data_IF_182094783832
#
_entry.id   IF_182094783832
#
_cell.length_a   1.000
_cell.length_b   1.000
_cell.length_c   1.000
_cell.angle_alpha   90.00
_cell.angle_beta   90.00
_cell.angle_gamma   90.00
#
_symmetry.space_group_name_H-M   'P 1'
#
loop_
_entity.id
_entity.type
_entity.pdbx_description
1 polymer ?
#
# COMPACT_ATOMS: atom_id res chain seq x y z
N UNK A 1 -14.47 12.95 51.67
CA UNK A 1 -14.73 11.62 50.81
C UNK A 1 -13.99 12.66 49.49
N UNK A 2 -13.22 12.61 48.81
CA UNK A 2 -12.43 13.01 47.43
C UNK A 2 -12.91 12.08 46.76
N UNK A 3 -13.43 12.58 45.95
CA UNK A 3 -13.65 11.78 44.14
C UNK A 3 -12.62 12.24 43.51
N UNK A 4 -11.59 11.56 43.09
CA UNK A 4 -9.97 11.43 42.37
C UNK A 4 -10.98 11.39 40.98
N UNK A 5 -10.99 12.18 40.30
CA UNK A 5 -11.07 12.14 39.08
C UNK A 5 -9.75 11.95 37.89
N UNK A 6 -10.39 10.45 37.16
CA UNK A 6 -9.48 9.74 36.05
C UNK A 6 -8.97 11.05 35.07
N UNK A 7 -7.60 10.88 34.44
CA UNK A 7 -7.52 11.70 33.44
C UNK A 7 -8.02 11.13 31.74
N UNK A 8 -8.50 12.31 31.07
CA UNK A 8 -9.19 11.79 29.79
C UNK A 8 -7.76 11.62 29.25
N UNK A 9 -8.28 10.14 28.40
CA UNK A 9 -6.90 9.83 27.11
C UNK A 9 -6.99 11.10 26.41
N UNK A 10 -5.95 11.81 25.84
CA UNK A 10 -5.99 12.50 24.41
C UNK A 10 -5.49 11.07 23.27
N UNK A 11 -6.76 11.63 22.00
CA UNK A 11 -6.45 10.91 21.14
C UNK A 11 -5.17 11.06 20.48
N UNK A 12 -4.47 10.42 19.97
CA UNK A 12 -3.39 10.96 19.06
C UNK A 12 -3.67 11.01 17.59
N UNK A 13 -3.90 12.21 16.78
CA UNK A 13 -4.05 12.24 15.65
C UNK A 13 -2.60 12.47 15.16
N UNK A 14 -2.88 11.45 14.14
CA UNK A 14 -1.63 11.33 12.82
C UNK A 14 -2.08 12.30 11.89
N UNK A 15 -0.45 13.20 12.08
CA UNK A 15 -0.22 14.48 11.42
C UNK A 15 0.51 13.72 10.27
N UNK A 16 0.10 13.91 9.53
CA UNK A 16 0.85 14.11 7.93
C UNK A 16 1.47 15.20 7.07
N UNK A 17 2.60 15.91 8.21
CA UNK A 17 3.25 16.70 7.88
C UNK A 17 4.12 16.98 6.36
N UNK A 18 3.46 17.12 5.42
CA UNK A 18 3.80 17.94 4.11
C UNK A 18 4.70 18.51 3.89
N UNK A 19 5.94 18.66 3.77
CA UNK A 19 7.03 19.31 3.32
C UNK A 19 7.23 20.27 2.10
N UNK A 20 6.27 21.25 1.91
CA UNK A 20 6.73 22.28 1.00
C UNK A 20 8.05 23.15 1.06
N UNK A 21 8.49 22.38 -0.11
CA UNK A 21 9.79 23.60 -0.38
C UNK A 21 9.83 24.21 -1.56
N UNK A 22 9.67 25.74 -1.33
CA UNK A 22 9.67 26.75 -2.42
C UNK A 22 10.75 27.22 -2.64
N UNK A 23 11.05 26.78 -4.17
CA UNK A 23 12.59 27.45 -4.69
C UNK A 23 12.42 28.88 -5.42
N UNK A 24 12.79 29.92 -4.90
CA UNK A 24 12.75 31.11 -5.50
C UNK A 24 13.20 31.12 -6.70
N UNK A 25 12.98 31.22 -7.51
CA UNK A 25 13.57 32.05 -9.25
C UNK A 25 12.94 33.37 -9.46
N UNK A 26 14.47 33.96 -9.24
CA UNK A 26 14.81 35.46 -10.07
C UNK A 26 14.53 35.97 -10.90
N UNK A 27 13.49 37.31 -11.34
CA UNK A 27 13.02 37.44 -12.68
C UNK A 27 14.64 38.63 -13.60
N UNK A 28 14.26 37.71 -14.77
CA UNK A 28 15.50 38.46 -15.96
C UNK A 28 14.32 38.73 -16.71
N UNK A 29 14.07 39.50 -18.10
CA UNK A 29 14.51 40.72 -18.14
C UNK A 29 14.50 40.68 -19.43
N UNK A 30 14.09 41.57 -20.67
CA UNK A 30 14.61 42.16 -21.71
C UNK A 30 14.00 41.45 -23.17
N UNK A 31 13.31 41.83 -23.88
CA UNK A 31 13.49 42.77 -24.88
C UNK A 31 12.69 42.38 -26.56
N UNK A 32 12.00 42.82 -26.62
CA UNK A 32 11.12 43.28 -28.16
C UNK A 32 11.86 43.15 -29.04
N UNK A 33 11.65 42.40 -30.27
CA UNK A 33 11.46 42.44 -31.54
C UNK A 33 10.49 42.36 -32.01
N UNK A 34 9.76 43.63 -32.56
CA UNK A 34 8.35 43.30 -33.31
C UNK A 34 9.08 43.00 -34.88
N UNK A 35 8.80 42.01 -35.48
CA UNK A 35 9.23 41.62 -36.81
C UNK A 35 7.51 42.03 -37.59
N UNK A 36 7.35 42.16 -38.85
CA UNK A 36 6.70 42.93 -39.80
C UNK A 36 5.64 41.39 -40.60
N UNK A 37 4.24 41.91 -40.39
CA UNK A 37 3.17 40.86 -40.94
C UNK A 37 3.52 40.87 -42.33
N UNK A 38 3.02 39.57 -42.70
CA UNK A 38 3.29 38.67 -44.06
C UNK A 38 1.04 38.41 -44.05
N UNK A 39 0.99 38.77 -45.31
CA UNK A 39 -1.00 38.82 -45.64
C UNK A 39 -1.26 37.06 -45.16
N UNK A 40 -2.32 36.67 -44.83
CA UNK A 40 -2.78 35.42 -44.74
C UNK A 40 -3.24 34.62 -46.00
N UNK A 41 -2.39 33.72 -46.41
CA UNK A 41 -3.33 32.61 -47.77
C UNK A 41 -4.01 32.27 -47.41
N UNK A 42 -5.10 32.33 -47.86
CA UNK A 42 -6.48 31.23 -47.92
C UNK A 42 -6.06 29.89 -47.51
N UNK A 43 -6.50 29.54 -46.47
CA UNK A 43 -6.82 28.15 -45.82
C UNK A 43 -7.62 27.36 -46.40
N UNK A 44 -7.38 26.61 -46.67
CA UNK A 44 -8.10 25.31 -47.38
C UNK A 44 -8.50 24.54 -45.90
N UNK A 45 -10.28 24.45 -45.85
CA UNK A 45 -10.48 23.63 -44.59
C UNK A 45 -10.04 22.34 -44.60
N UNK A 46 -9.32 22.03 -43.81
CA UNK A 46 -8.47 20.52 -43.33
C UNK A 46 -9.88 20.26 -42.74
N UNK A 47 -10.64 18.73 -43.25
CA UNK A 47 -11.21 18.63 -42.56
C UNK A 47 -11.26 18.12 -41.21
N UNK A 48 -11.96 18.28 -40.04
CA UNK A 48 -12.35 17.80 -38.84
C UNK A 48 -11.14 16.22 -38.81
N UNK A 49 -10.36 16.52 -37.89
CA UNK A 49 -9.47 15.32 -37.54
C UNK A 49 -10.38 14.44 -36.29
N UNK A 50 -10.55 13.35 -37.44
CA UNK A 50 -11.09 11.71 -36.87
C UNK A 50 -10.21 11.87 -35.03
N UNK A 51 -10.40 12.01 -34.14
CA UNK A 51 -9.74 11.67 -32.68
C UNK A 51 -9.57 10.38 -33.39
N UNK A 52 -8.89 9.66 -33.38
CA UNK A 52 -8.50 8.23 -33.39
C UNK A 52 -8.84 7.72 -32.21
N UNK A 53 -9.75 6.64 -31.47
CA UNK A 53 -9.51 6.27 -30.00
C UNK A 53 -7.91 5.99 -29.80
N UNK A 54 -7.19 5.06 -30.48
CA UNK A 54 -5.23 5.51 -30.24
C UNK A 54 -4.77 6.43 -29.34
N UNK A 55 -5.24 7.62 -29.60
CA UNK A 55 -4.45 8.81 -28.61
C UNK A 55 -4.68 8.88 -28.15
N UNK A 56 -6.30 8.77 -27.60
CA UNK A 56 -6.46 9.13 -26.05
C UNK A 56 -6.41 7.90 -24.97
N UNK A 57 -5.26 7.33 -25.22
CA UNK A 57 -5.09 5.78 -24.66
C UNK A 57 -3.54 5.96 -24.03
N UNK A 58 -3.59 5.64 -22.55
CA UNK A 58 -2.32 5.53 -21.86
C UNK A 58 -2.17 4.05 -21.69
N UNK A 59 -1.41 2.89 -21.54
CA UNK A 59 -1.15 2.10 -20.54
C UNK A 59 0.41 1.83 -20.20
N UNK A 60 0.33 1.63 -18.74
CA UNK A 60 1.33 1.54 -17.85
C UNK A 60 1.23 0.55 -16.70
N UNK A 61 2.52 -0.30 -16.62
CA UNK A 61 2.78 -1.83 -15.76
C UNK A 61 3.18 -1.02 -14.75
N UNK A 62 2.14 -1.11 -13.31
CA UNK A 62 2.37 -0.50 -11.73
C UNK A 62 2.91 -1.40 -11.17
N UNK A 63 3.78 -1.15 -9.98
CA UNK A 63 4.53 -2.23 -9.30
C UNK A 63 3.33 -2.10 -7.71
N UNK A 64 3.22 -3.13 -7.27
CA UNK A 64 2.43 -3.59 -6.23
C UNK A 64 2.87 -2.68 -4.95
N UNK A 65 4.23 -2.59 -4.84
CA UNK A 65 5.36 -2.30 -3.48
C UNK A 65 5.49 -0.52 -3.80
N UNK A 66 5.70 0.12 -4.88
CA UNK A 66 6.38 1.62 -4.94
C UNK A 66 4.54 2.08 -5.10
N UNK A 67 3.64 1.73 -5.75
CA UNK A 67 2.52 2.12 -6.19
C UNK A 67 3.05 2.88 -7.81
N UNK A 68 2.20 4.04 -8.19
CA UNK A 68 2.42 4.82 -9.52
C UNK A 68 1.92 5.60 -9.66
N UNK A 69 2.14 6.55 -10.93
CA UNK A 69 1.60 7.62 -11.24
C UNK A 69 1.40 7.52 -12.86
N UNK A 70 -0.11 7.51 -13.35
CA UNK A 70 -0.36 7.53 -14.37
C UNK A 70 -0.79 8.69 -15.29
N UNK A 71 -0.19 9.43 -16.56
CA UNK A 71 -1.12 10.96 -16.89
C UNK A 71 -0.98 10.84 -18.26
N UNK A 72 -2.46 10.80 -18.70
CA UNK A 72 -3.31 10.51 -19.96
C UNK A 72 -3.56 12.09 -20.24
N UNK A 73 -2.86 12.89 -21.61
CA UNK A 73 -3.06 14.11 -22.10
C UNK A 73 -4.15 14.11 -23.02
N UNK A 74 -5.00 14.57 -23.17
CA UNK A 74 -6.19 14.55 -23.94
C UNK A 74 -5.96 15.92 -25.12
N UNK A 75 -5.98 15.87 -26.30
CA UNK A 75 -6.12 16.79 -27.32
C UNK A 75 -7.20 17.79 -26.73
N UNK A 76 -6.63 19.09 -26.70
CA UNK A 76 -7.25 20.47 -26.16
C UNK A 76 -7.12 21.09 -24.84
N UNK A 77 -5.48 19.58 -24.06
CA UNK A 77 -4.75 20.38 -23.03
C UNK A 77 -5.41 19.89 -21.45
N UNK A 78 -6.45 19.04 -21.41
CA UNK A 78 -6.73 18.06 -20.39
C UNK A 78 -5.78 17.36 -20.43
N UNK A 79 -6.45 17.22 -18.82
CA UNK A 79 -5.09 15.98 -18.25
C UNK A 79 -5.71 15.36 -17.47
N UNK A 80 -6.20 13.56 -17.31
CA UNK A 80 -6.38 12.91 -16.57
C UNK A 80 -5.24 12.08 -15.87
N UNK A 81 -4.98 12.56 -14.54
CA UNK A 81 -4.05 11.57 -13.72
C UNK A 81 -4.41 10.71 -12.99
N UNK A 82 -3.90 9.59 -12.67
CA UNK A 82 -4.47 8.67 -11.76
C UNK A 82 -3.26 7.99 -10.86
N UNK A 83 -3.60 8.31 -9.68
CA UNK A 83 -2.48 7.83 -8.71
C UNK A 83 -2.79 6.75 -7.71
N UNK A 84 -1.82 5.85 -7.77
CA UNK A 84 -2.17 4.95 -7.16
C UNK A 84 -0.96 4.42 -6.43
N UNK A 85 -1.11 4.55 -4.50
CA UNK A 85 -0.31 4.60 -4.16
C UNK A 85 0.80 3.39 -3.36
N UNK A 86 1.53 3.19 -3.04
CA UNK A 86 2.50 2.25 -2.65
C UNK A 86 1.72 0.80 -2.05
N UNK A 87 1.40 -0.59 -2.06
CA UNK A 87 0.23 -1.44 -1.59
C UNK A 87 -1.26 -1.24 -1.82
N UNK A 88 -1.49 -0.15 -2.49
CA UNK A 88 -2.40 -0.69 -3.00
C UNK A 88 -3.19 -1.65 -3.85
N UNK A 89 -2.27 -2.20 -4.79
CA UNK A 89 -2.57 -3.22 -5.37
C UNK A 89 -1.83 -4.20 -4.81
N UNK A 90 -2.47 -6.06 -5.25
CA UNK A 90 -2.14 -6.71 -4.80
C UNK A 90 -0.77 -7.62 -5.14
N UNK A 91 -0.68 -7.50 -6.67
CA UNK A 91 0.54 -7.58 -7.62
C UNK A 91 0.67 -6.62 -8.42
N UNK A 92 2.27 -6.43 -9.19
CA UNK A 92 2.56 -5.50 -10.45
C UNK A 92 1.27 -5.62 -11.43
N UNK A 93 0.57 -4.79 -12.32
CA UNK A 93 -0.53 -4.51 -12.71
C UNK A 93 -0.19 -3.87 -13.89
N UNK A 94 -0.60 -4.20 -15.25
CA UNK A 94 -0.32 -3.41 -16.46
C UNK A 94 -1.91 -2.49 -16.38
N UNK A 95 -1.95 -1.05 -16.63
CA UNK A 95 -3.05 -0.32 -16.13
C UNK A 95 -3.11 -0.11 -17.58
N UNK A 96 -4.87 0.61 -17.94
CA UNK A 96 -4.61 1.20 -19.00
C UNK A 96 -5.80 2.49 -18.96
N UNK A 97 -5.45 3.43 -18.86
CA UNK A 97 -6.45 4.14 -19.14
C UNK A 97 -6.93 4.91 -20.75
N UNK A 98 -8.59 4.67 -20.72
CA UNK A 98 -8.91 5.15 -21.81
C UNK A 98 -10.08 6.20 -21.84
N UNK A 99 -9.77 7.54 -22.52
CA UNK A 99 -10.87 8.36 -22.64
C UNK A 99 -11.78 8.30 -24.13
N UNK A 100 -12.99 8.54 -23.73
CA UNK A 100 -13.58 8.83 -25.14
C UNK A 100 -14.21 10.17 -25.01
N UNK A 101 -14.52 10.38 -26.32
CA UNK A 101 -15.05 11.59 -26.77
C UNK A 101 -16.65 11.05 -27.01
N UNK A 102 -16.72 10.43 -26.76
CA UNK A 102 -18.42 10.09 -26.83
C UNK A 102 -18.71 9.48 -25.73
N UNK A 103 -19.53 10.22 -25.56
CA UNK A 103 -20.93 10.32 -23.94
C UNK A 103 -20.98 8.45 -23.62
N UNK A 104 -21.05 8.41 -22.74
CA UNK A 104 -21.92 6.83 -22.02
C UNK A 104 -23.29 7.28 -22.02
N UNK A 105 -23.85 6.17 -22.05
CA UNK A 105 -25.48 6.41 -21.84
C UNK A 105 -25.58 6.40 -20.26
N UNK A 106 -25.44 7.89 -19.41
CA UNK A 106 -25.62 8.32 -18.33
C UNK A 106 -26.99 8.45 -17.80
N UNK A 107 -27.05 8.89 -16.47
CA UNK A 107 -28.04 9.14 -16.11
C UNK A 107 -28.53 10.71 -15.68
N UNK A 108 -27.25 11.44 -16.40
CA UNK A 108 -27.40 12.86 -15.78
C UNK A 108 -27.85 13.43 -17.43
N UNK A 109 -28.21 14.71 -17.81
CA UNK A 109 -28.54 15.48 -19.09
C UNK A 109 -27.34 16.17 -19.52
N UNK A 110 -26.51 16.73 -18.44
CA UNK A 110 -25.44 17.45 -19.00
C UNK A 110 -24.23 16.59 -18.58
N UNK A 111 -22.91 16.61 -18.99
CA UNK A 111 -21.99 15.51 -19.09
C UNK A 111 -20.56 16.63 -19.16
N UNK A 112 -19.41 17.23 -18.45
CA UNK A 112 -18.81 17.55 -19.14
C UNK A 112 -17.07 17.25 -19.52
N UNK A 113 -17.40 15.93 -18.97
CA UNK A 113 -16.28 14.85 -19.13
C UNK A 113 -16.99 13.25 -19.60
N UNK A 114 -16.94 13.17 -21.06
CA UNK A 114 -17.77 12.13 -21.62
C UNK A 114 -17.78 10.43 -20.96
N UNK A 115 -16.51 9.93 -20.74
CA UNK A 115 -16.02 8.63 -20.19
C UNK A 115 -14.43 8.77 -19.99
N UNK A 116 -14.22 8.07 -18.77
CA UNK A 116 -12.66 7.55 -18.28
C UNK A 116 -12.90 6.06 -18.46
N UNK A 117 -12.02 5.19 -18.48
CA UNK A 117 -12.47 3.83 -18.49
C UNK A 117 -10.71 3.46 -18.10
N UNK A 118 -10.57 3.04 -16.87
CA UNK A 118 -9.96 2.35 -16.20
C UNK A 118 -9.97 1.20 -16.23
N UNK A 119 -8.62 0.28 -16.61
CA UNK A 119 -8.37 -1.28 -17.27
C UNK A 119 -7.36 -1.63 -16.33
N UNK A 120 -7.32 -3.26 -15.90
CA UNK A 120 -8.48 -4.34 -16.17
C UNK A 120 -9.58 -3.89 -15.38
N UNK A 121 -10.86 -3.88 -15.71
CA UNK A 121 -12.15 -3.50 -15.21
C UNK A 121 -12.06 -4.48 -13.96
N UNK A 122 -12.85 -4.13 -13.12
CA UNK A 122 -13.09 -5.22 -11.71
C UNK A 122 -12.26 -4.83 -10.61
N UNK A 123 -11.11 -4.57 -10.92
CA UNK A 123 -10.43 -4.76 -10.31
C UNK A 123 -9.98 -3.48 -9.40
N UNK A 124 -10.33 -4.48 -7.84
CA UNK A 124 -10.22 -3.81 -6.27
C UNK A 124 -8.75 -3.79 -5.74
N UNK A 125 -8.85 -2.00 -5.43
CA UNK A 125 -7.56 -1.99 -4.66
C UNK A 125 -7.38 -2.27 -2.95
N UNK A 126 -6.64 -2.61 -2.16
CA UNK A 126 -6.62 -2.73 -1.00
C UNK A 126 -6.88 -0.95 -0.34
N UNK A 127 -5.72 -0.09 -0.91
CA UNK A 127 -5.85 1.36 -0.69
C UNK A 127 -6.38 2.36 -2.06
N UNK A 128 -7.36 3.25 -1.56
CA UNK A 128 -7.51 4.14 -2.62
C UNK A 128 -6.94 4.96 -3.63
N UNK A 129 -7.19 4.48 -4.81
CA UNK A 129 -6.14 5.53 -5.74
C UNK A 129 -7.06 7.13 -5.77
N UNK A 130 -6.17 8.45 -6.20
CA UNK A 130 -6.85 9.40 -6.64
C UNK A 130 -6.71 9.22 -8.00
N UNK A 131 -7.68 9.66 -8.35
CA UNK A 131 -8.55 10.48 -9.71
C UNK A 131 -8.48 11.91 -9.70
N UNK A 132 -7.34 12.62 -10.61
CA UNK A 132 -7.57 13.77 -10.91
C UNK A 132 -7.71 14.25 -12.34
N UNK A 133 -8.89 15.17 -12.54
CA UNK A 133 -9.49 15.47 -13.50
C UNK A 133 -8.98 17.05 -13.71
N UNK A 134 -8.29 17.37 -14.62
CA UNK A 134 -7.89 18.85 -15.10
C UNK A 134 -8.20 19.48 -16.29
N UNK A 135 -9.00 20.57 -16.21
CA UNK A 135 -9.29 20.95 -17.70
C UNK A 135 -9.37 22.85 -17.88
N UNK A 136 -8.24 22.97 -18.43
CA UNK A 136 -7.75 24.65 -17.75
C UNK A 136 -8.47 25.42 -18.61
N UNK A 137 -9.52 24.63 -19.56
CA UNK A 137 -10.76 25.49 -20.52
C UNK A 137 -12.12 25.52 -19.37
N UNK A 138 -12.26 24.66 -18.54
CA UNK A 138 -13.51 24.65 -17.51
C UNK A 138 -13.47 25.17 -16.53
N UNK A 139 -14.16 25.77 -15.95
CA UNK A 139 -14.07 26.25 -14.74
C UNK A 139 -15.44 25.75 -13.78
N UNK A 140 -15.32 24.50 -12.93
CA UNK A 140 -16.31 23.84 -13.12
C UNK A 140 -16.97 24.46 -11.09
N UNK A 141 -18.07 24.33 -11.71
CA UNK A 141 -19.34 24.85 -10.75
C UNK A 141 -19.69 23.75 -9.75
N UNK A 142 -20.27 24.40 -8.22
CA UNK A 142 -20.67 23.38 -7.11
C UNK A 142 -21.26 22.46 -7.55
N UNK A 143 -21.61 21.24 -7.57
CA UNK A 143 -22.43 20.47 -7.78
C UNK A 143 -21.69 18.98 -8.88
N UNK A 144 -20.43 19.54 -9.83
CA UNK A 144 -19.89 19.15 -10.73
C UNK A 144 -18.97 18.33 -10.24
N UNK A 145 -19.24 17.14 -10.57
CA UNK A 145 -18.38 15.76 -10.03
C UNK A 145 -17.74 14.38 -10.57
N UNK A 146 -16.83 13.93 -10.26
CA UNK A 146 -16.37 12.95 -10.98
C UNK A 146 -17.48 11.66 -10.71
N UNK A 147 -18.12 10.92 -11.53
CA UNK A 147 -18.51 9.67 -11.35
C UNK A 147 -18.46 8.12 -11.59
N UNK A 148 -18.61 7.24 -10.56
CA UNK A 148 -18.22 5.86 -10.89
C UNK A 148 -19.61 5.39 -12.00
N UNK A 149 -20.00 4.76 -12.84
CA UNK A 149 -20.66 4.56 -13.93
C UNK A 149 -20.96 3.13 -13.66
N UNK A 150 -22.09 2.77 -12.83
CA UNK A 150 -22.33 0.99 -12.21
C UNK A 150 -23.16 0.68 -12.85
N UNK A 151 -24.31 1.21 -13.63
CA UNK A 151 -24.71 0.92 -14.96
C UNK A 151 -25.33 2.33 -15.19
N UNK A 152 -26.04 2.03 -16.71
CA UNK A 152 -26.62 3.27 -17.62
C UNK A 152 -27.51 4.57 -16.86
N UNK A 153 -28.11 3.46 -15.46
CA UNK A 153 -28.99 4.89 -15.05
C UNK A 153 -28.28 5.25 -13.54
N UNK A 154 -27.44 4.56 -13.23
CA UNK A 154 -26.32 5.00 -11.52
C UNK A 154 -25.85 4.80 -11.45
N UNK A 155 -25.54 6.06 -11.55
CA UNK A 155 -24.02 6.99 -10.90
C UNK A 155 -23.39 7.36 -9.67
N UNK A 156 -22.36 6.91 -9.09
CA UNK A 156 -21.95 7.15 -7.77
C UNK A 156 -20.82 8.26 -7.46
N UNK A 157 -21.08 8.99 -7.02
CA UNK A 157 -20.17 10.02 -6.75
C UNK A 157 -18.54 9.69 -6.26
N UNK A 158 -17.83 9.89 -6.81
CA UNK A 158 -16.48 9.76 -6.17
C UNK A 158 -16.16 10.05 -4.74
N UNK A 159 -15.31 9.32 -3.50
CA UNK A 159 -15.27 9.51 -2.18
C UNK A 159 -14.13 10.71 -2.31
N UNK A 160 -14.50 11.79 -1.21
CA UNK A 160 -13.89 12.76 -0.89
C UNK A 160 -13.41 13.68 -2.39
N UNK A 161 -14.45 13.82 -3.15
CA UNK A 161 -14.79 14.52 -4.16
C UNK A 161 -13.94 15.74 -3.80
N UNK A 162 -13.20 17.21 -4.38
CA UNK A 162 -12.78 18.21 -4.38
C UNK A 162 -12.56 18.74 -5.37
N UNK A 163 -13.31 20.23 -5.48
CA UNK A 163 -13.03 21.30 -6.70
C UNK A 163 -11.75 22.05 -6.35
N UNK A 164 -10.82 22.26 -7.19
CA UNK A 164 -10.07 23.57 -6.74
C UNK A 164 -9.98 24.20 -8.34
N UNK A 165 -11.06 24.87 -8.44
CA UNK A 165 -11.05 25.68 -9.88
C UNK A 165 -11.15 24.85 -11.16
N UNK A 166 -10.35 24.72 -12.09
CA UNK A 166 -9.89 23.99 -13.16
C UNK A 166 -9.93 22.41 -12.67
N UNK A 167 -9.82 22.31 -11.87
CA UNK A 167 -9.15 20.61 -11.11
C UNK A 167 -10.58 19.95 -10.46
N UNK A 168 -10.95 18.83 -10.81
CA UNK A 168 -11.19 17.92 -9.99
C UNK A 168 -10.91 16.58 -9.37
N UNK A 169 -10.38 16.42 -7.96
CA UNK A 169 -10.15 15.00 -7.45
C UNK A 169 -11.21 14.02 -7.08
N UNK A 170 -11.05 13.05 -6.74
CA UNK A 170 -11.68 12.17 -6.16
C UNK A 170 -10.82 10.69 -5.90
N UNK A 171 -11.23 9.90 -4.63
CA UNK A 171 -10.91 8.37 -4.45
C UNK A 171 -11.69 7.62 -5.20
N UNK A 172 -10.73 6.78 -5.93
CA UNK A 172 -11.62 5.11 -6.31
C UNK A 172 -10.72 3.98 -5.63
N UNK A 173 -11.64 3.01 -5.70
CA UNK A 173 -11.82 1.72 -4.90
C UNK A 173 -11.29 0.43 -5.52
N UNK A 174 -11.63 0.44 -7.04
CA UNK A 174 -11.58 -0.43 -7.94
C UNK A 174 -11.72 0.16 -9.70
N UNK A 175 -10.77 -0.33 -10.42
CA UNK A 175 -11.01 0.19 -11.48
C UNK A 175 -12.07 -0.04 -12.10
N UNK A 176 -12.58 0.82 -13.13
CA UNK A 176 -13.95 0.80 -14.36
C UNK A 176 -13.87 2.22 -14.76
N UNK A 177 -15.64 2.48 -15.56
CA UNK A 177 -16.03 3.29 -15.84
C UNK A 177 -16.61 4.63 -15.38
N UNK A 178 -15.96 5.69 -15.26
CA UNK A 178 -15.89 7.19 -14.70
C UNK A 178 -16.54 8.37 -15.73
N UNK A 179 -17.48 8.70 -15.44
CA UNK A 179 -18.05 10.52 -16.10
C UNK A 179 -17.87 11.10 -15.42
N UNK A 180 -17.65 12.52 -15.94
CA UNK A 180 -17.99 13.76 -15.22
C UNK A 180 -19.41 14.44 -15.95
N UNK A 181 -19.98 13.80 -14.97
CA UNK A 181 -21.42 14.38 -14.75
C UNK A 181 -21.72 16.02 -14.02
N UNK A 182 -22.66 16.81 -14.32
CA UNK A 182 -23.41 18.00 -13.90
C UNK A 182 -24.71 17.51 -13.46
N UNK A 183 -25.22 16.83 -12.39
CA UNK A 183 -26.49 16.27 -12.51
C UNK A 183 -27.27 17.73 -11.80
N UNK A 184 -28.40 18.16 -12.19
CA UNK A 184 -29.64 19.00 -12.11
C UNK A 184 -30.44 18.59 -10.34
N UNK A 185 -30.75 18.97 -9.55
CA UNK A 185 -31.53 18.89 -8.55
C UNK A 185 -32.23 17.19 -8.46
N UNK A 186 -33.18 17.53 -9.41
CA UNK A 186 -34.05 15.86 -9.52
C UNK A 186 -33.24 14.93 -9.77
N UNK A 187 -32.08 14.85 -10.24
CA UNK A 187 -30.86 13.78 -11.08
C UNK A 187 -30.07 13.84 -10.01
N UNK A 188 -29.98 14.18 -8.72
CA UNK A 188 -29.15 14.22 -7.95
C UNK A 188 -30.02 13.25 -6.76
N UNK A 189 -31.16 13.87 -6.57
CA UNK A 189 -32.18 13.44 -5.63
C UNK A 189 -32.28 11.84 -6.02
N UNK A 190 -32.36 11.55 -7.40
CA UNK A 190 -33.04 10.29 -7.91
C UNK A 190 -32.17 9.27 -7.75
N UNK A 191 -30.82 9.56 -7.80
CA UNK A 191 -29.21 8.93 -7.46
C UNK A 191 -28.86 9.23 -6.40
N UNK A 192 -29.32 9.54 -5.39
CA UNK A 192 -29.14 9.55 -4.05
C UNK A 192 -30.42 8.69 -3.37
N UNK A 193 -31.66 8.18 -4.20
CA UNK A 193 -32.61 7.24 -3.62
C UNK A 193 -32.38 6.53 -4.22
N UNK A 194 -31.68 6.10 -5.62
CA UNK A 194 -31.61 4.53 -6.08
C UNK A 194 -29.89 4.22 -5.40
N UNK A 195 -28.96 4.97 -4.97
CA UNK A 195 -27.86 4.47 -4.14
C UNK A 195 -28.40 4.08 -2.66
N UNK A 196 -29.30 4.27 -2.48
CA UNK A 196 -29.96 3.98 -0.99
C UNK A 196 -30.13 2.41 -1.28
N UNK A 197 -31.07 2.09 -2.64
CA UNK A 197 -31.07 0.54 -2.59
C UNK A 197 -30.15 -0.47 -3.06
N UNK A 198 -28.57 0.36 -3.72
CA UNK A 198 -27.31 -0.05 -3.11
C UNK A 198 -27.21 -1.16 -2.15
N UNK A 199 -27.16 -2.06 -2.01
CA UNK A 199 -26.94 -3.35 -1.02
C UNK A 199 -27.26 -4.69 -1.67
N UNK A 200 -26.24 -5.20 -0.78
CA UNK A 200 -26.48 -6.88 -0.90
C UNK A 200 -26.17 -7.74 0.29
N UNK A 201 -26.68 -8.82 0.34
CA UNK A 201 -26.93 -9.66 1.18
C UNK A 201 -25.69 -9.67 2.09
N UNK A 202 -25.81 -8.70 3.08
CA UNK A 202 -24.54 -8.85 4.22
C UNK A 202 -24.91 -10.09 5.25
N UNK A 203 -23.61 -10.89 5.39
CA UNK A 203 -22.50 -10.24 5.24
C UNK A 203 -21.44 -10.71 4.10
N UNK A 204 -22.04 -11.68 2.94
CA UNK A 204 -21.35 -11.99 1.92
C UNK A 204 -21.38 -10.58 0.62
N UNK A 205 -21.45 -9.89 0.80
CA UNK A 205 -21.87 -8.52 -0.18
C UNK A 205 -21.18 -7.66 0.77
N UNK A 206 -20.27 -7.64 1.36
CA UNK A 206 -19.77 -6.36 2.50
C UNK A 206 -19.54 -5.16 1.56
N UNK A 207 -18.87 -5.36 0.57
CA UNK A 207 -18.46 -4.42 -0.23
C UNK A 207 -19.46 -3.75 -1.24
N UNK A 208 -20.94 -4.23 -1.69
CA UNK A 208 -21.66 -3.62 -1.99
C UNK A 208 -22.30 -2.97 -1.04
N UNK A 209 -22.43 -3.03 0.09
CA UNK A 209 -22.65 -2.65 1.42
C UNK A 209 -22.23 -1.15 1.77
N UNK A 210 -20.67 -1.45 1.30
CA UNK A 210 -19.79 -0.02 1.83
C UNK A 210 -20.27 0.82 0.91
N UNK A 211 -19.93 0.67 -0.26
CA UNK A 211 -20.47 1.31 -1.25
C UNK A 211 -21.37 1.78 -1.37
N UNK A 212 -22.58 1.35 -0.90
CA UNK A 212 -23.63 1.73 -1.00
C UNK A 212 -23.90 3.35 0.63
N UNK A 213 -23.56 2.80 1.62
CA UNK A 213 -22.62 3.92 2.57
C UNK A 213 -21.91 4.69 2.29
N UNK A 214 -21.33 5.39 1.44
CA UNK A 214 -20.07 5.61 0.54
C UNK A 214 -21.44 6.62 -0.24
N UNK A 215 -21.90 6.00 -1.16
CA UNK A 215 -22.75 6.70 -2.31
C UNK A 215 -23.41 7.86 -1.54
N UNK A 216 -24.69 7.30 -0.49
CA UNK A 216 -25.28 8.16 0.23
C UNK A 216 -24.79 9.21 0.85
N UNK A 217 -23.21 8.62 1.59
CA UNK A 217 -22.90 9.87 1.93
C UNK A 217 -22.15 11.66 1.01
N UNK A 218 -21.49 10.76 0.13
CA UNK A 218 -21.22 11.62 -0.81
C UNK A 218 -22.13 12.55 -1.74
N UNK A 219 -23.20 11.43 -2.10
CA UNK A 219 -24.74 12.50 -2.06
C UNK A 219 -25.12 13.45 -1.33
N UNK A 220 -25.68 13.27 -0.24
CA UNK A 220 -25.81 13.98 0.66
C UNK A 220 -24.67 15.13 1.18
N UNK A 221 -23.83 15.21 0.90
CA UNK A 221 -22.64 16.03 0.79
C UNK A 221 -23.00 17.04 -0.39
N UNK A 222 -23.36 16.06 -1.68
CA UNK A 222 -23.28 16.51 -3.32
C UNK A 222 -24.76 17.93 -2.89
N UNK A 223 -25.66 17.28 -2.52
CA UNK A 223 -27.03 18.11 -1.78
C UNK A 223 -26.83 19.07 -1.12
N UNK A 224 -26.18 18.79 -0.32
CA UNK A 224 -25.85 20.52 0.55
C UNK A 224 -25.15 20.89 -0.01
N UNK A 225 -24.05 21.33 -0.69
CA UNK A 225 -22.97 21.79 -1.96
C UNK A 225 -24.05 22.68 -2.49
N UNK A 226 -25.48 21.47 -2.92
CA UNK A 226 -26.35 22.46 -3.96
C UNK A 226 -27.45 23.18 -3.38
N UNK A 227 -26.85 23.82 -2.23
CA UNK A 227 -27.97 24.44 -1.01
C UNK A 227 -29.31 23.91 -0.56
N UNK A 228 -29.90 22.40 -1.05
CA UNK A 228 -30.30 21.39 -0.69
C UNK A 228 -30.12 20.87 0.73
N UNK A 229 -29.97 21.57 2.01
CA UNK A 229 -29.31 20.95 3.39
C UNK A 229 -30.26 19.82 3.98
N UNK A 230 -31.49 20.15 4.23
CA UNK A 230 -32.59 19.38 4.65
C UNK A 230 -32.08 17.97 3.73
N UNK A 231 -32.87 17.83 2.12
CA UNK A 231 -32.44 16.23 1.58
C UNK A 231 -30.97 15.84 2.09
N UNK A 232 -29.70 16.96 1.76
CA UNK A 232 -28.64 16.08 1.87
C UNK A 232 -28.21 15.38 3.30
N UNK A 233 -28.75 16.22 4.19
CA UNK A 233 -28.68 15.87 6.04
C UNK A 233 -29.53 14.58 5.66
N UNK A 234 -30.90 14.17 5.24
CA UNK A 234 -31.54 13.09 5.14
C UNK A 234 -31.13 11.77 4.91
N UNK A 235 -30.33 12.03 3.94
CA UNK A 235 -29.06 11.15 3.04
C UNK A 235 -28.27 10.87 3.56
N UNK A 236 -27.49 11.84 4.29
CA UNK A 236 -26.29 11.22 5.23
C UNK A 236 -26.77 10.61 6.41
N UNK A 237 -27.89 10.93 7.14
CA UNK A 237 -28.52 9.58 8.40
C UNK A 237 -29.03 9.04 7.86
N UNK A 238 -29.42 8.75 6.53
CA UNK A 238 -29.78 7.51 5.89
C UNK A 238 -28.69 6.22 6.01
N UNK A 239 -27.25 6.64 5.32
CA UNK A 239 -26.24 6.49 5.27
C UNK A 239 -25.46 5.63 6.49
N UNK A 240 -25.92 6.74 7.75
CA UNK A 240 -25.74 6.67 8.85
C UNK A 240 -26.05 5.32 10.02
N UNK A 241 -27.35 5.23 9.57
CA UNK A 241 -28.64 4.31 9.90
C UNK A 241 -28.60 2.86 9.39
N UNK A 242 -28.09 3.03 7.97
CA UNK A 242 -27.64 1.52 7.17
C UNK A 242 -26.54 1.23 7.69
N UNK A 243 -25.36 1.74 8.04
CA UNK A 243 -24.24 1.48 8.65
C UNK A 243 -24.43 1.20 10.10
N UNK A 244 -25.04 1.63 10.89
CA UNK A 244 -25.62 1.35 11.99
C UNK A 244 -26.20 -0.53 11.94
N UNK A 245 -27.19 -0.47 11.21
CA UNK A 245 -27.58 -1.70 10.90
C UNK A 245 -26.36 -3.08 10.65
N UNK A 246 -25.31 -2.78 10.18
CA UNK A 246 -24.83 -3.26 9.16
C UNK A 246 -23.54 -4.10 10.13
N UNK A 247 -23.44 -2.96 11.14
CA UNK A 247 -22.65 -3.10 12.42
C UNK A 247 -23.51 -3.59 13.59
N UNK A 248 -24.91 -3.36 13.62
CA UNK A 248 -25.65 -4.46 14.78
C UNK A 248 -25.46 -6.01 13.84
N UNK A 249 -25.44 -6.10 12.98
CA UNK A 249 -25.48 -7.37 12.33
C UNK A 249 -24.63 -8.36 12.68
N UNK A 250 -23.01 -7.29 12.13
CA UNK A 250 -21.76 -7.91 12.73
C UNK A 250 -21.73 -8.65 13.76
N UNK A 251 -22.43 -7.77 15.20
CA UNK A 251 -22.60 -7.94 16.25
C UNK A 251 -23.39 -9.75 16.67
N UNK A 252 -24.42 -9.65 16.01
CA UNK A 252 -25.45 -10.75 15.77
C UNK A 252 -24.39 -12.25 14.82
N UNK A 253 -24.41 -12.88 16.26
CA UNK A 253 -23.91 -14.43 16.00
C UNK A 253 -24.60 -14.82 14.08
N UNK A 254 -25.81 -14.67 14.41
CA UNK A 254 -27.01 -15.61 13.63
C UNK A 254 -26.97 -14.68 11.78
N UNK A 255 -26.32 -13.28 12.00
CA UNK A 255 -26.23 -12.66 11.02
C UNK A 255 -24.74 -12.31 10.47
N UNK A 256 -23.68 -12.08 11.65
CA UNK A 256 -22.12 -12.16 11.50
C UNK A 256 -21.79 -13.13 10.22
N UNK A 257 -20.93 -13.18 9.22
CA UNK A 257 -20.19 -14.40 9.30
C UNK A 257 -19.18 -14.44 9.95
N UNK A 258 -18.68 -15.92 9.92
CA UNK A 258 -18.17 -16.28 10.81
C UNK A 258 -16.78 -16.17 10.70
N UNK A 259 -15.32 -15.63 11.80
CA UNK A 259 -14.37 -15.31 11.62
C UNK A 259 -13.74 -16.38 10.95
N UNK A 260 -13.24 -15.95 9.73
CA UNK A 260 -11.93 -16.93 8.77
C UNK A 260 -11.47 -17.17 9.56
N UNK A 261 -10.34 -18.38 9.39
CA UNK A 261 -9.34 -18.58 9.75
C UNK A 261 -8.14 -18.11 9.69
N UNK A 262 -7.95 -17.44 8.04
CA UNK A 262 -7.29 -16.06 8.14
C UNK A 262 -8.04 -15.12 8.45
N UNK A 263 -7.92 -13.87 8.99
CA UNK A 263 -8.57 -13.23 9.01
C UNK A 263 -7.91 -12.28 8.46
N UNK A 264 -6.46 -12.51 8.11
CA UNK A 264 -6.03 -10.67 7.74
C UNK A 264 -6.16 -9.92 6.05
N UNK A 265 -6.79 -11.09 5.60
CA UNK A 265 -7.44 -10.94 3.53
C UNK A 265 -8.37 -10.13 3.75
N UNK A 266 -9.19 -10.18 3.35
CA UNK A 266 -10.57 -9.25 2.68
C UNK A 266 -11.65 -9.03 4.37
N UNK A 267 -11.50 -9.79 5.46
CA UNK A 267 -11.92 -9.86 6.78
C UNK A 267 -11.63 -8.50 7.31
N UNK A 268 -9.94 -8.64 7.80
CA UNK A 268 -9.50 -7.60 8.08
C UNK A 268 -9.86 -6.05 7.17
N UNK A 269 -9.78 -6.70 5.93
CA UNK A 269 -9.71 -4.84 5.56
C UNK A 269 -11.56 -4.31 5.23
N UNK A 270 -12.36 -5.50 5.13
CA UNK A 270 -13.85 -4.91 5.77
C UNK A 270 -13.97 -5.15 6.96
N UNK A 271 -13.15 -5.22 8.04
CA UNK A 271 -13.65 -3.94 9.30
C UNK A 271 -12.73 -2.78 9.31
N UNK A 272 -11.69 -2.75 8.38
CA UNK A 272 -10.90 -1.17 8.50
C UNK A 272 -11.94 -0.45 7.89
N UNK A 273 -12.68 -0.71 7.15
CA UNK A 273 -13.30 -0.02 6.07
C UNK A 273 -14.59 0.30 6.89
N UNK A 274 -15.39 -0.58 7.44
CA UNK A 274 -16.46 -0.28 8.93
C UNK A 274 -16.03 0.47 9.60
N UNK A 275 -14.92 0.56 10.03
CA UNK A 275 -14.28 1.16 10.93
C UNK A 275 -14.61 2.85 10.31
N UNK A 276 -13.81 3.30 9.34
CA UNK A 276 -12.99 4.08 8.48
C UNK A 276 -14.64 5.00 8.34
N UNK A 277 -16.03 4.67 8.12
CA UNK A 277 -17.19 4.69 7.62
C UNK A 277 -17.99 5.42 8.77
N UNK A 278 -17.85 4.58 9.88
CA UNK A 278 -18.41 4.76 11.51
C UNK A 278 -17.52 5.98 11.84
N UNK A 279 -16.79 6.60 11.30
CA UNK A 279 -15.89 7.63 11.88
C UNK A 279 -16.25 8.59 11.16
N UNK A 280 -16.46 8.59 9.83
CA UNK A 280 -16.80 9.59 8.64
C UNK A 280 -18.39 10.06 8.87
N UNK A 281 -19.12 9.47 9.07
CA UNK A 281 -20.46 9.39 9.57
C UNK A 281 -20.59 9.66 11.30
N UNK A 282 -20.03 10.18 11.66
CA UNK A 282 -19.76 10.61 12.88
C UNK A 282 -20.47 9.56 14.35
N UNK A 283 -20.42 8.09 13.76
CA UNK A 283 -21.04 7.14 14.69
C UNK A 283 -20.13 7.81 16.17
N UNK A 284 -20.96 7.78 17.23
CA UNK A 284 -20.55 7.88 18.26
C UNK A 284 -19.17 6.85 19.16
N UNK A 285 -17.78 7.35 18.88
CA UNK A 285 -16.99 6.56 19.19
C UNK A 285 -16.88 6.08 20.89
N UNK A 286 -17.87 6.32 21.74
CA UNK A 286 -18.06 5.44 23.00
C UNK A 286 -19.14 5.02 22.93
N UNK A 287 -19.98 4.50 21.79
CA UNK A 287 -20.48 3.41 21.53
C UNK A 287 -20.50 1.96 21.35
N UNK A 288 -21.49 1.13 22.49
CA UNK A 288 -21.20 -0.10 22.16
C UNK A 288 -20.59 -1.32 21.17
N UNK A 289 -21.13 0.25 19.92
CA UNK A 289 -21.28 -0.44 18.75
C UNK A 289 -19.77 -0.06 18.03
N UNK A 290 -19.20 0.81 18.63
CA UNK A 290 -17.82 1.40 18.03
C UNK A 290 -16.41 0.22 19.34
N UNK A 291 -16.96 0.11 20.11
CA UNK A 291 -16.37 -0.76 21.35
C UNK A 291 -16.30 -1.83 20.76
N UNK A 292 -16.98 -2.41 20.14
CA UNK A 292 -17.00 -4.07 19.33
C UNK A 292 -16.47 -4.04 18.52
N UNK A 293 -16.51 -3.19 17.80
CA UNK A 293 -15.93 -3.14 16.25
C UNK A 293 -14.56 -2.46 16.39
N UNK A 294 -14.00 -2.26 16.95
CA UNK A 294 -12.78 -1.67 18.14
C UNK A 294 -12.23 -3.09 18.31
N UNK A 295 -12.70 -3.61 19.37
CA UNK A 295 -11.77 -4.78 19.50
C UNK A 295 -12.14 -6.05 18.70
N UNK A 296 -12.80 -6.54 17.49
CA UNK A 296 -12.83 -7.19 16.57
C UNK A 296 -11.82 -6.55 15.69
N UNK A 297 -11.68 -5.58 15.23
CA UNK A 297 -10.29 -5.09 14.54
C UNK A 297 -9.07 -5.72 14.77
N UNK A 298 -8.97 -5.13 16.51
CA UNK A 298 -7.67 -5.37 17.22
C UNK A 298 -7.71 -7.14 17.36
N UNK A 299 -8.58 -7.86 17.43
CA UNK A 299 -8.17 -9.08 17.63
C UNK A 299 -8.19 -10.03 16.09
N UNK A 300 -8.49 -9.38 15.27
CA UNK A 300 -8.25 -9.59 13.56
C UNK A 300 -6.93 -8.81 13.32
N UNK A 301 -5.97 -8.19 13.71
CA UNK A 301 -4.92 -7.51 13.54
C UNK A 301 -3.94 -8.14 14.61
N UNK A 302 -4.27 -8.40 15.68
CA UNK A 302 -3.33 -9.13 16.40
C UNK A 302 -3.27 -10.78 15.98
N UNK A 303 -3.98 -11.26 15.35
CA UNK A 303 -4.11 -12.32 14.43
C UNK A 303 -2.89 -12.39 13.38
N UNK A 304 -3.18 -10.76 12.73
CA UNK A 304 -2.23 -10.85 11.47
C UNK A 304 -0.95 -10.61 12.12
N UNK A 305 0.07 -11.08 11.43
CA UNK A 305 1.61 -10.91 11.31
C UNK A 305 2.10 -10.03 10.07
N UNK A 306 2.80 -9.32 10.20
CA UNK A 306 3.73 -8.69 9.07
C UNK A 306 5.13 -9.81 8.99
N UNK A 307 4.68 -9.62 7.70
CA UNK A 307 6.25 -11.40 7.18
C UNK A 307 7.55 -10.29 6.66
N UNK A 308 8.69 -10.92 7.17
CA UNK A 308 9.76 -10.41 6.71
C UNK A 308 10.81 -11.76 6.08
N UNK A 309 12.11 -10.83 5.71
CA UNK A 309 13.25 -12.33 5.17
C UNK A 309 14.50 -11.61 5.39
N UNK A 310 15.28 -12.37 6.12
CA UNK A 310 16.51 -11.71 6.27
C UNK A 310 17.74 -12.73 5.43
N UNK A 311 18.14 -11.87 4.24
CA UNK A 311 18.77 -12.72 3.54
C UNK A 311 20.49 -12.94 4.20
N UNK A 312 21.22 -13.67 3.90
CA UNK A 312 22.69 -14.30 4.08
C UNK A 312 23.47 -14.11 2.59
N UNK A 313 24.30 -13.62 2.78
CA UNK A 313 25.42 -13.07 2.04
C UNK A 313 26.43 -12.96 2.21
N UNK A 314 27.13 -13.88 3.12
CA UNK A 314 28.65 -13.40 3.79
C UNK A 314 29.77 -14.54 2.91
N UNK A 315 30.46 -13.64 2.91
CA UNK A 315 31.94 -14.48 2.45
C UNK A 315 33.52 -13.75 3.04
N UNK A 316 33.65 -14.84 3.74
CA UNK A 316 34.16 -15.18 4.67
C UNK A 316 35.49 -16.10 4.13
N UNK A 317 37.16 -15.94 5.33
CA UNK A 317 37.94 -16.23 4.67
C UNK A 317 38.32 -16.17 6.10
N UNK A 318 39.33 -17.97 6.36
CA UNK A 318 40.25 -18.10 7.80
C UNK A 318 41.29 -18.44 7.28
N UNK A 319 42.50 -17.64 7.64
CA UNK A 319 43.69 -18.06 7.25
C UNK A 319 44.73 -18.15 8.62
N UNK A 320 44.53 -19.36 8.95
CA UNK A 320 45.21 -19.62 10.73
C UNK A 320 46.27 -20.77 10.73
N UNK A 321 47.43 -20.96 10.80
CA UNK A 321 48.43 -22.19 10.96
C UNK A 321 48.52 -22.82 9.81
N UNK A 322 48.30 -23.02 8.29
CA UNK A 322 48.34 -23.35 7.18
C UNK A 322 47.30 -23.56 6.86
N UNK A 323 46.09 -23.79 7.54
CA UNK A 323 44.39 -23.50 6.90
C UNK A 323 44.30 -22.14 6.11
N UNK A 324 44.41 -22.04 5.14
CA UNK A 324 43.60 -21.28 4.03
C UNK A 324 41.78 -21.95 3.71
N UNK A 325 40.93 -21.13 4.18
CA UNK A 325 39.25 -21.80 3.93
C UNK A 325 38.74 -20.61 3.26
N UNK A 326 38.04 -20.72 2.49
CA UNK A 326 37.13 -19.90 2.24
C UNK A 326 35.46 -20.21 2.35
N UNK A 327 34.67 -18.76 3.09
CA UNK A 327 33.54 -19.47 3.09
C UNK A 327 32.31 -18.63 2.80
N UNK A 328 30.97 -19.66 1.95
CA UNK A 328 30.07 -19.09 1.80
C UNK A 328 28.86 -18.64 2.57
N UNK A 329 28.53 -18.03 2.77
CA UNK A 329 27.45 -18.33 3.30
C UNK A 329 25.75 -17.68 3.15
N UNK A 330 24.72 -18.28 1.97
CA UNK A 330 23.78 -17.83 1.64
C UNK A 330 22.37 -19.13 2.28
N UNK A 331 21.10 -17.99 2.21
CA UNK A 331 19.69 -18.50 2.39
C UNK A 331 19.04 -17.29 2.86
N UNK A 332 17.88 -17.37 3.29
CA UNK A 332 16.91 -16.86 3.77
C UNK A 332 16.23 -17.28 4.82
N UNK A 333 15.87 -16.21 6.33
CA UNK A 333 15.14 -16.81 7.41
C UNK A 333 14.09 -15.92 7.15
N UNK A 334 13.23 -16.53 7.55
CA UNK A 334 11.59 -15.88 7.67
C UNK A 334 11.44 -15.30 9.14
N UNK A 335 11.10 -14.33 8.88
CA UNK A 335 10.48 -13.82 10.53
C UNK A 335 9.68 -12.97 10.55
N UNK A 336 8.63 -12.63 11.40
CA UNK A 336 7.11 -12.00 12.05
C UNK A 336 7.11 -11.43 12.85
N UNK A 337 6.82 -10.20 12.67
CA UNK A 337 6.19 -9.27 13.56
C UNK A 337 4.62 -9.26 13.35
N UNK A 338 3.46 -9.00 14.75
CA UNK A 338 2.60 -8.60 15.08
C UNK A 338 2.34 -7.71 14.25
N UNK A 339 1.41 -6.99 13.19
CA UNK A 339 0.75 -5.83 13.19
C UNK A 339 0.49 -4.49 14.02
N UNK A 340 -0.25 -5.36 15.39
CA UNK A 340 -0.55 -4.48 16.66
C UNK A 340 -0.03 -5.13 17.81
N UNK A 341 0.19 -4.88 18.55
CA UNK A 341 1.06 -4.62 19.83
C UNK A 341 0.36 -4.66 20.99
N UNK A 342 -1.13 -5.17 20.98
CA UNK A 342 -1.91 -4.76 22.60
C UNK A 342 -1.81 -5.84 22.88
N UNK A 343 -0.94 -5.41 24.09
CA UNK A 343 -0.59 -6.27 25.35
C UNK A 343 -0.67 -4.92 26.57
N UNK A 344 -1.63 -4.53 27.08
CA UNK A 344 -1.99 -3.67 28.05
C UNK A 344 -1.28 -2.66 28.76
N UNK A 345 0.04 -1.94 27.73
CA UNK A 345 1.43 -1.80 28.19
C UNK A 345 2.33 -1.78 26.76
N UNK A 346 2.61 -0.42 26.69
CA UNK A 346 3.01 0.02 24.94
C UNK A 346 4.44 -0.60 24.69
N UNK A 347 4.64 -1.90 24.53
CA UNK A 347 5.60 -2.70 24.32
C UNK A 347 6.12 -2.63 23.07
N UNK A 348 7.36 -2.34 22.94
CA UNK A 348 7.89 -2.44 21.85
C UNK A 348 7.51 -3.99 20.75
N UNK A 349 7.06 -3.86 19.62
CA UNK A 349 6.31 -4.77 18.36
C UNK A 349 7.68 -6.20 18.33
N UNK A 350 7.70 -7.13 19.18
CA UNK A 350 8.25 -8.13 19.09
C UNK A 350 8.23 -9.08 17.82
N UNK A 351 9.44 -9.00 17.06
CA UNK A 351 9.45 -9.85 16.06
C UNK A 351 10.29 -11.63 16.11
N UNK A 352 10.02 -12.55 15.68
CA UNK A 352 10.84 -13.51 15.97
C UNK A 352 10.40 -14.82 14.80
N UNK A 353 11.50 -15.44 14.42
CA UNK A 353 11.72 -16.06 13.31
C UNK A 353 13.01 -17.47 13.66
N UNK A 354 13.06 -18.45 13.31
CA UNK A 354 14.22 -19.16 12.99
C UNK A 354 14.03 -19.92 11.37
N UNK A 355 15.30 -19.98 11.26
CA UNK A 355 15.53 -20.88 9.90
C UNK A 355 16.75 -21.48 9.68
N UNK A 356 17.51 -22.23 8.46
CA UNK A 356 18.99 -22.40 8.43
C UNK A 356 18.82 -21.87 7.45
N UNK A 357 20.61 -21.45 7.23
CA UNK A 357 21.41 -21.18 5.96
C UNK A 357 22.36 -22.04 5.72
N UNK A 358 22.54 -21.66 4.19
CA UNK A 358 23.73 -23.17 3.71
C UNK A 358 25.14 -22.37 3.86
N UNK A 359 26.29 -23.31 4.63
CA UNK A 359 27.44 -22.74 4.20
C UNK A 359 28.51 -24.18 3.17
N UNK A 360 28.91 -22.95 2.30
CA UNK A 360 29.42 -23.64 1.70
C UNK A 360 31.39 -23.44 1.92
N UNK A 361 32.60 -24.47 1.57
CA UNK A 361 33.46 -24.38 2.58
C UNK A 361 34.62 -24.83 1.26
N UNK A 362 35.40 -24.09 0.79
CA UNK A 362 36.61 -24.24 0.09
C UNK A 362 37.99 -23.87 0.57
N UNK A 363 38.84 -24.33 0.43
CA UNK A 363 40.19 -24.65 1.05
C UNK A 363 41.32 -25.08 0.85
N UNK A 364 42.65 -25.31 1.22
CA UNK A 364 43.61 -25.51 1.73
C UNK A 364 44.42 -25.45 3.01
N UNK A 365 45.15 -27.03 3.16
CA UNK A 365 45.40 -27.02 4.18
C UNK A 365 47.06 -27.57 4.09
N UNK A 366 48.28 -27.18 4.89
CA UNK A 366 49.38 -27.15 4.70
C UNK A 366 49.93 -27.77 5.81
N UNK A 367 49.91 -29.30 5.86
CA UNK A 367 51.17 -29.94 6.89
C UNK A 367 52.32 -30.69 6.80
N UNK A 368 53.60 -30.57 7.34
CA UNK A 368 54.66 -31.71 6.82
C UNK A 368 55.19 -31.24 5.33
N UNK A 369 54.69 -30.20 4.44
CA UNK A 369 55.34 -29.69 3.40
C UNK A 369 53.82 -30.37 2.46
N UNK A 370 53.18 -31.14 2.95
CA UNK A 370 52.16 -31.41 2.19
C UNK A 370 50.77 -30.45 2.33
N UNK A 371 50.19 -30.10 1.02
CA UNK A 371 48.80 -29.16 0.64
C UNK A 371 47.81 -30.05 0.22
N UNK A 372 46.83 -30.38 1.28
CA UNK A 372 45.59 -30.74 0.93
C UNK A 372 44.93 -30.16 0.28
N UNK A 373 43.58 -30.57 -0.20
CA UNK A 373 42.19 -29.48 -0.24
C UNK A 373 40.88 -30.20 0.42
N UNK A 374 40.72 -28.78 -0.01
CA UNK A 374 39.31 -28.94 1.47
C UNK A 374 37.74 -28.36 0.56
N UNK A 375 36.78 -29.57 0.73
CA UNK A 375 35.79 -28.85 0.31
C UNK A 375 34.63 -29.60 1.31
N UNK A 376 33.38 -28.78 1.15
CA UNK A 376 32.73 -29.42 2.50
C UNK A 376 31.14 -28.44 2.28
N UNK A 377 29.91 -29.24 3.29
CA UNK A 377 28.87 -28.11 3.16
C UNK A 377 28.11 -28.55 4.64
N UNK A 378 27.29 -27.35 4.92
CA UNK A 378 26.62 -27.92 5.66
C UNK A 378 25.59 -26.37 6.02
N UNK A 379 24.94 -25.83 7.44
CA UNK A 379 24.17 -25.30 7.22
C UNK A 379 24.23 -24.75 9.14
N UNK A 380 23.94 -23.50 9.22
CA UNK A 380 23.59 -22.75 10.37
C UNK A 380 22.36 -22.75 10.88
N UNK A 381 21.52 -23.02 12.13
CA UNK A 381 20.66 -22.66 12.53
C UNK A 381 20.45 -21.21 12.94
N UNK A 382 19.62 -20.45 12.79
CA UNK A 382 19.19 -19.16 12.80
C UNK A 382 18.35 -19.04 13.74
N UNK A 383 18.00 -18.17 14.74
CA UNK A 383 17.02 -17.35 15.28
C UNK A 383 17.01 -16.20 15.09
N UNK A 384 16.29 -15.67 15.10
CA UNK A 384 16.20 -14.00 15.03
C UNK A 384 15.07 -13.51 16.15
N UNK A 385 15.19 -12.59 16.91
CA UNK A 385 14.25 -11.85 17.96
C UNK A 385 14.62 -10.44 17.51
N UNK A 386 13.18 -9.80 18.39
CA UNK A 386 13.64 -8.13 17.54
C UNK A 386 12.66 -7.49 18.02
N UNK A 387 12.80 -6.15 17.06
CA UNK A 387 11.56 -4.92 17.43
C UNK A 387 11.36 -3.84 16.44
N UNK A 388 10.34 -3.76 16.18
CA UNK A 388 10.26 -2.04 15.81
C UNK A 388 10.64 -1.42 16.46
N UNK A 389 11.41 0.01 16.35
CA UNK A 389 11.89 0.94 16.92
C UNK A 389 12.27 2.12 16.10
N UNK A 390 11.76 3.24 16.50
CA UNK A 390 11.30 4.90 16.01
C UNK A 390 12.68 5.57 16.04
N UNK A 391 13.69 6.10 15.58
CA UNK A 391 14.56 7.20 15.66
C UNK A 391 14.37 8.60 16.64
N UNK A 392 14.92 9.65 16.80
CA UNK A 392 14.75 10.33 18.31
C UNK A 392 13.70 11.30 16.50
N UNK A 393 13.51 11.27 15.50
CA UNK A 393 13.16 11.99 14.02
C UNK A 393 11.82 11.19 14.02
N UNK A 394 11.78 9.98 14.66
CA UNK A 394 10.50 9.04 14.42
C UNK A 394 10.53 8.27 13.03
N UNK A 395 11.68 8.05 12.73
CA UNK A 395 11.94 7.57 11.48
C UNK A 395 11.46 5.63 11.66
N UNK A 396 11.17 4.68 10.77
CA UNK A 396 10.84 3.22 11.70
C UNK A 396 12.33 2.76 11.26
N UNK A 397 12.62 1.54 12.20
CA UNK A 397 13.67 0.77 12.23
C UNK A 397 13.30 -0.26 12.67
N UNK A 398 13.94 -1.48 12.49
CA UNK A 398 14.30 -3.02 13.30
C UNK A 398 15.35 -3.02 13.25
N UNK A 399 14.91 -3.52 14.50
CA UNK A 399 16.21 -3.46 15.73
C UNK A 399 16.05 -5.32 15.74
N UNK A 400 17.34 -6.12 15.62
CA UNK A 400 16.95 -7.29 15.45
C UNK A 400 18.17 -8.05 16.19
N UNK A 401 17.88 -8.98 17.59
CA UNK A 401 19.24 -9.76 17.58
C UNK A 401 19.03 -11.26 16.65
N UNK A 402 20.08 -11.46 16.26
CA UNK A 402 20.47 -12.53 14.66
C UNK A 402 21.09 -13.70 15.76
N UNK A 403 21.06 -14.77 16.18
CA UNK A 403 21.59 -15.95 16.93
C UNK A 403 21.64 -17.03 16.02
N UNK A 404 23.45 -16.91 15.68
CA UNK A 404 23.80 -18.20 14.30
C UNK A 404 24.33 -19.27 15.17
N UNK A 405 23.75 -20.71 15.06
CA UNK A 405 24.31 -21.67 15.83
C UNK A 405 25.10 -21.97 14.20
N UNK A 406 26.65 -21.93 14.67
CA UNK A 406 27.76 -22.13 13.30
C UNK A 406 27.86 -23.66 13.16
N UNK A 407 27.43 -24.36 12.09
CA UNK A 407 27.57 -25.65 11.63
C UNK A 407 26.95 -26.67 12.92
N UNK A 408 25.61 -26.32 12.90
CA UNK A 408 24.35 -27.53 13.08
C UNK A 408 24.64 -28.72 12.20
N UNK A 409 24.73 -28.79 10.96
CA UNK A 409 25.14 -30.31 10.71
C UNK A 409 26.08 -29.95 9.50
N UNK A 410 26.71 -30.61 9.03
CA UNK A 410 27.65 -31.20 7.84
C UNK A 410 28.61 -31.30 8.13
N UNK A 411 29.70 -32.00 7.05
CA UNK A 411 31.04 -32.28 7.07
C UNK A 411 32.18 -31.59 5.63
N UNK A 412 33.38 -31.88 6.20
CA UNK A 412 33.94 -31.51 4.97
C UNK A 412 35.08 -32.34 4.89
N UNK A 413 35.08 -32.66 3.50
CA UNK A 413 36.46 -33.71 2.85
C UNK A 413 37.56 -32.75 2.60
N UNK A 414 38.50 -33.68 3.10
CA UNK A 414 39.90 -33.24 2.87
C UNK A 414 40.37 -34.55 2.01
N UNK A 415 41.07 -34.22 1.23
CA UNK A 415 42.27 -34.72 0.15
C UNK A 415 43.58 -33.93 -0.41
N UNK A 416 44.71 -35.54 -0.13
CA UNK A 416 45.79 -34.82 0.02
C UNK A 416 46.12 -35.89 -0.96
N UNK A 417 47.54 -35.52 -1.40
CA UNK A 417 48.58 -35.75 -2.23
C UNK A 417 48.44 -36.98 -2.82
N UNK A 418 48.52 -38.43 -1.66
CA UNK A 418 48.41 -39.53 -1.71
C UNK A 418 47.39 -39.99 -1.89
N UNK A 419 45.96 -39.15 -2.64
CA UNK A 419 44.77 -39.57 -3.03
C UNK A 419 43.61 -39.75 -1.27
N UNK A 420 44.51 -40.14 -0.44
CA UNK A 420 43.75 -40.66 0.85
C UNK A 420 42.52 -39.34 0.70
N UNK A 421 41.30 -39.15 0.63
CA UNK A 421 40.21 -38.65 1.45
C UNK A 421 39.44 -38.85 2.80
N UNK A 422 39.10 -38.15 3.75
CA UNK A 422 38.65 -37.95 4.93
C UNK A 422 37.70 -37.08 5.06
N UNK A 423 36.20 -37.50 5.23
CA UNK A 423 35.28 -36.61 6.06
C UNK A 423 35.34 -36.42 7.18
N UNK A 424 35.27 -35.35 7.87
CA UNK A 424 35.56 -34.65 8.95
C UNK A 424 34.29 -33.89 9.17
N UNK A 425 33.29 -34.41 10.31
CA UNK A 425 32.13 -33.39 10.92
C UNK A 425 32.74 -32.01 10.91
N UNK A 426 31.84 -30.94 10.78
CA UNK A 426 32.34 -29.86 10.82
C UNK A 426 32.76 -29.35 12.19
N UNK A 427 33.13 -28.59 13.23
CA UNK A 427 33.33 -28.56 14.77
C UNK A 427 32.31 -27.42 14.79
N UNK A 428 31.66 -27.82 15.60
CA UNK A 428 30.23 -26.53 16.34
C UNK A 428 31.05 -25.17 16.56
N UNK A 429 30.61 -24.08 16.14
CA UNK A 429 31.80 -22.98 16.30
C UNK A 429 30.57 -22.09 17.68
N UNK A 430 29.79 -22.41 18.32
CA UNK A 430 29.05 -22.07 19.24
C UNK A 430 28.00 -21.87 18.39
N UNK A 431 27.29 -20.39 19.87
CA UNK A 431 26.05 -19.25 19.51
C UNK A 431 27.05 -18.18 18.84
N UNK A 432 26.81 -17.37 17.92
CA UNK A 432 27.34 -15.90 17.50
C UNK A 432 25.91 -15.49 17.81
N UNK A 433 25.62 -14.13 18.34
CA UNK A 433 24.56 -13.43 18.63
C UNK A 433 25.44 -12.32 18.28
N UNK A 434 24.60 -11.43 16.90
CA UNK A 434 24.57 -10.02 15.69
C UNK A 434 23.74 -8.89 16.01
N UNK A 435 23.46 -8.15 16.82
CA UNK A 435 22.48 -6.93 16.87
C UNK A 435 22.80 -6.33 15.68
N UNK A 436 21.95 -6.53 14.49
CA UNK A 436 21.38 -5.84 13.57
C UNK A 436 20.38 -4.62 13.46
N UNK A 437 20.59 -3.96 12.89
CA UNK A 437 19.58 -2.35 12.61
C UNK A 437 19.90 -2.13 11.51
N UNK A 438 18.11 -2.31 10.78
CA UNK A 438 17.82 -1.93 9.20
C UNK A 438 17.11 -0.69 9.83
N UNK A 439 17.44 0.22 8.38
CA UNK A 439 15.49 1.00 8.11
C UNK A 439 15.01 0.23 7.95
N UNK A 440 13.72 0.86 7.99
CA UNK A 440 12.40 0.13 7.49
C UNK A 440 12.12 0.36 6.33
N UNK A 441 12.91 -0.55 5.10
CA UNK A 441 12.92 0.06 3.72
C UNK A 441 13.09 -1.71 3.13
N UNK A 442 12.63 -1.96 2.22
CA UNK A 442 12.80 -3.16 1.22
C UNK A 442 14.37 -3.19 0.63
N UNK A 443 15.39 -4.20 0.38
CA UNK A 443 16.56 -4.28 0.59
C UNK A 443 17.48 -3.76 1.26
N UNK A 444 17.56 -2.94 2.36
CA UNK A 444 18.03 -2.83 3.15
C UNK A 444 19.61 -3.26 3.69
N UNK A 445 20.71 -2.58 3.93
CA UNK A 445 21.74 -4.02 3.89
C UNK A 445 22.45 -3.17 5.16
N UNK A 446 23.12 -4.92 6.16
CA UNK A 446 23.76 -4.68 6.75
C UNK A 446 24.72 -5.03 7.04
N UNK A 447 26.26 -4.48 6.93
CA UNK A 447 27.60 -5.31 6.59
C UNK A 447 28.24 -4.59 7.69
N UNK A 448 29.41 -5.44 8.07
CA UNK A 448 30.06 -5.50 9.08
C UNK A 448 31.53 -6.55 8.50
N UNK A 449 32.26 -5.90 8.59
CA UNK A 449 34.01 -6.28 8.44
C UNK A 449 34.45 -7.21 9.77
N UNK A 450 35.20 -8.45 9.14
CA UNK A 450 35.54 -9.40 10.52
C UNK A 450 35.18 -9.44 11.54
N UNK A 451 33.88 -10.40 11.58
CA UNK A 451 33.23 -10.93 12.72
C UNK A 451 33.82 -11.72 13.18
N UNK A 452 34.48 -12.06 14.79
CA UNK A 452 34.90 -13.31 15.46
C UNK A 452 36.00 -13.83 14.88
N UNK A 453 37.26 -13.46 14.59
CA UNK A 453 38.56 -13.91 14.40
C UNK A 453 38.55 -14.62 12.68
N UNK A 454 37.46 -14.64 12.26
CA UNK A 454 36.73 -14.60 10.55
C UNK A 454 37.43 -13.35 10.13
N UNK A 455 38.34 -13.61 8.50
CA UNK A 455 37.98 -12.56 7.78
C UNK A 455 37.07 -12.47 7.04
N UNK A 456 36.49 -11.07 6.32
CA UNK A 456 35.59 -11.15 5.20
C UNK A 456 34.44 -10.26 5.15
N UNK A 457 33.32 -10.37 4.72
CA UNK A 457 32.12 -9.42 4.85
C UNK A 457 31.30 -10.55 5.09
N UNK A 458 30.86 -10.04 5.97
CA UNK A 458 29.09 -10.08 6.71
C UNK A 458 28.38 -9.09 5.87
N UNK A 459 27.33 -9.91 5.04
CA UNK A 459 26.25 -9.62 4.53
C UNK A 459 24.53 -9.52 4.95
N UNK A 460 23.72 -9.23 5.63
CA UNK A 460 22.71 -9.06 5.79
C UNK A 460 21.62 -8.49 5.16
N UNK A 461 20.74 -8.72 4.45
CA UNK A 461 19.66 -8.14 3.63
C UNK A 461 18.35 -8.46 3.98
N UNK A 462 17.64 -6.90 4.48
CA UNK A 462 15.89 -7.33 4.77
C UNK A 462 15.41 -6.81 3.73
N UNK A 463 14.16 -7.75 3.50
CA UNK A 463 13.00 -7.68 2.50
C UNK A 463 11.74 -7.89 3.08
N UNK A 464 10.92 -6.93 2.82
CA UNK A 464 9.45 -6.66 3.51
C UNK A 464 9.04 -7.38 2.60
N UNK A 465 8.41 -8.79 3.25
CA UNK A 465 7.60 -9.71 2.53
C UNK A 465 5.87 -9.41 1.94
N UNK A 466 5.49 -9.01 3.16
CA UNK A 466 4.29 -8.32 3.55
C UNK A 466 3.83 -7.64 4.89
N UNK A 467 3.65 -6.20 4.09
CA UNK A 467 3.52 -5.62 5.77
C UNK A 467 1.62 -5.66 5.46
N UNK A 468 0.96 -5.41 6.45
CA UNK A 468 -0.64 -4.87 6.81
C UNK A 468 -0.91 -3.56 7.01
#
# INVERSE_FOLDING_TARGET
MLRVRKPSLICAAFLVLVCLSCSSAQPGGDLLQTQAAIPPASQEIVPTDILTEESNRITKTVNAITGGEIVLSIPGGDTIQLIIPPFALSETTEITLVASSKPLDSPFKENFFPRLSVRPDGLSLRLPATLIINMPAHEFIPGERIFYLKSSDLAIPLWQSKLDGTSLTGKISHFSDYVGGSPDTEEAKTQAAASGELGGEFPNEWRNSLEGNQALNEWGNGLNEMGLGDDGSGVVNQARERLINDLECLMDINCAPPKPLDPCGDYLQMLMQYYQQAVLLAIDPESPLMDYLYDLLKDALNECTNRYSLEYSHKLKVNQMGLQQDMLVTGKVIFTAPVYGVSDGIGPLKMEGSGTVKVSISGQMTADDETCTLSGSGSNGVTITGQLEADELGNPWIALDVSENWYTSGSMMVTCPDGESKSIPLPGAGNQQYPLRFQYEDGAKSIAPNLGGMQGEYVWILHILHTW
#
